data_IF_319632262163
#
_entry.id   IF_319632262163
#
_cell.length_a   1.000
_cell.length_b   1.000
_cell.length_c   1.000
_cell.angle_alpha   90.00
_cell.angle_beta   90.00
_cell.angle_gamma   90.00
#
_symmetry.space_group_name_H-M   'P 1'
#
loop_
_entity.id
_entity.type
_entity.pdbx_description
1 polymer ?
#
# COMPACT_ATOMS: atom_id res chain seq x y z
N UNK A 1 17.64 2.31 32.40
CA UNK A 1 18.68 3.16 32.04
C UNK A 1 18.04 2.72 30.49
N UNK A 2 17.65 3.35 29.72
CA UNK A 2 16.98 3.65 28.59
C UNK A 2 18.05 3.26 27.84
N UNK A 3 17.80 2.09 26.88
CA UNK A 3 18.46 1.39 25.67
C UNK A 3 18.63 2.51 24.93
N UNK A 4 19.75 2.64 23.96
CA UNK A 4 20.49 3.73 23.38
C UNK A 4 19.64 3.49 21.96
N UNK A 5 18.64 4.34 21.64
CA UNK A 5 17.94 4.65 20.79
C UNK A 5 18.91 4.46 18.98
N UNK A 6 18.90 2.90 18.38
CA UNK A 6 19.29 2.49 17.37
C UNK A 6 18.57 3.72 16.12
N UNK A 7 20.02 3.59 15.35
CA UNK A 7 19.97 4.97 14.25
C UNK A 7 17.61 4.88 14.12
N UNK A 8 17.08 5.82 13.96
CA UNK A 8 15.91 6.19 13.28
C UNK A 8 16.42 5.29 11.99
N UNK A 9 14.78 4.16 11.48
CA UNK A 9 14.82 3.77 10.45
C UNK A 9 14.40 4.57 9.60
N UNK A 10 14.70 5.09 8.32
CA UNK A 10 14.36 5.35 7.12
C UNK A 10 12.77 5.65 6.72
N UNK A 11 11.91 6.25 7.20
CA UNK A 11 10.61 6.39 6.62
C UNK A 11 10.41 5.77 5.02
N UNK A 12 8.59 4.38 4.88
CA UNK A 12 8.69 4.07 4.17
C UNK A 12 8.63 5.17 2.97
N UNK A 13 8.90 5.18 2.11
CA UNK A 13 8.25 5.98 0.87
C UNK A 13 8.04 5.34 -0.54
N UNK A 14 6.85 5.86 -0.92
CA UNK A 14 6.26 5.24 -2.69
C UNK A 14 5.88 6.04 -3.35
N UNK A 15 5.89 6.55 -4.67
CA UNK A 15 5.38 7.05 -5.39
C UNK A 15 5.21 6.60 -6.95
N UNK A 16 4.22 7.19 -8.09
CA UNK A 16 3.63 6.32 -9.31
C UNK A 16 3.05 7.49 -9.77
N UNK A 17 3.22 7.59 -10.81
CA UNK A 17 2.86 8.55 -11.99
C UNK A 17 1.44 7.69 -12.76
N UNK A 18 0.24 8.39 -12.52
CA UNK A 18 -1.11 7.70 -12.71
C UNK A 18 -1.40 8.42 -14.09
N UNK A 19 -1.68 7.94 -15.44
CA UNK A 19 -2.21 8.88 -16.00
C UNK A 19 -3.96 8.87 -16.08
N UNK A 20 -4.15 9.53 -15.01
CA UNK A 20 -5.96 9.74 -14.91
C UNK A 20 -5.82 11.56 -13.97
N UNK A 21 -6.87 12.11 -14.33
CA UNK A 21 -7.28 13.17 -13.73
C UNK A 21 -7.19 12.74 -11.93
N UNK A 22 -6.88 13.91 -11.38
CA UNK A 22 -6.68 13.39 -9.92
C UNK A 22 -8.00 13.50 -9.42
N UNK A 23 -8.99 14.06 -9.85
CA UNK A 23 -10.23 13.63 -9.28
C UNK A 23 -10.50 12.06 -9.17
N UNK A 24 -10.25 11.36 -10.66
CA UNK A 24 -10.64 10.00 -10.48
C UNK A 24 -9.89 9.06 -9.02
N UNK A 25 -8.11 9.83 -8.82
CA UNK A 25 -7.41 8.65 -8.22
C UNK A 25 -7.97 9.19 -6.86
N UNK A 26 -8.56 10.55 -6.49
CA UNK A 26 -8.60 11.47 -4.89
C UNK A 26 -10.38 10.28 -4.79
N UNK A 27 -11.08 9.90 -5.42
CA UNK A 27 -12.08 9.18 -5.48
C UNK A 27 -11.75 7.72 -4.71
N UNK A 28 -10.75 6.81 -6.00
CA UNK A 28 -10.25 5.70 -5.88
C UNK A 28 -10.00 5.28 -4.32
N UNK A 29 -8.68 6.41 -4.04
CA UNK A 29 -8.34 6.18 -2.52
C UNK A 29 -9.21 6.80 -1.30
N UNK A 30 -10.02 8.20 -1.41
CA UNK A 30 -10.03 8.76 -0.65
C UNK A 30 -11.59 8.08 -0.15
N UNK A 31 -12.59 6.83 -1.04
CA UNK A 31 -13.79 6.12 -0.38
C UNK A 31 -13.31 4.59 0.31
N UNK A 32 -13.54 4.10 1.05
CA UNK A 32 -13.28 2.98 1.97
C UNK A 32 -13.35 1.89 0.70
N UNK A 33 -14.55 1.87 0.65
CA UNK A 33 -14.96 1.04 -0.47
C UNK A 33 -14.38 0.41 -1.61
N UNK A 34 -13.60 1.50 -2.29
CA UNK A 34 -12.63 1.79 -3.59
C UNK A 34 -11.54 1.39 -3.13
N UNK A 35 -11.10 1.69 -1.62
CA UNK A 35 -9.44 1.79 -1.17
C UNK A 35 -9.03 0.42 -0.85
N UNK A 36 -9.99 -0.67 -0.12
CA UNK A 36 -9.90 -1.94 0.09
C UNK A 36 -9.61 -2.87 -0.90
N UNK A 37 -10.30 -2.35 -2.19
CA UNK A 37 -10.13 -3.59 -3.64
C UNK A 37 -8.77 -3.36 -4.30
N UNK A 38 -7.94 -2.20 -3.94
CA UNK A 38 -6.66 -2.20 -4.86
C UNK A 38 -5.42 -2.23 -3.56
N UNK A 39 -5.89 -2.02 -2.76
CA UNK A 39 -4.44 -2.17 -1.54
C UNK A 39 -4.60 -3.06 -0.31
N UNK A 40 -3.60 -4.21 -0.89
CA UNK A 40 -3.02 -4.92 -0.04
C UNK A 40 -2.71 -5.35 1.25
N UNK A 41 -2.87 -3.61 1.66
CA UNK A 41 -2.45 -4.08 3.11
C UNK A 41 -3.90 -4.13 3.87
N UNK A 42 -4.86 -3.99 3.13
CA UNK A 42 -6.53 -3.76 3.51
C UNK A 42 -6.89 -5.20 3.72
N UNK A 43 -8.00 -5.84 4.24
CA UNK A 43 -8.78 -6.54 3.59
C UNK A 43 -10.52 -5.69 3.88
N UNK A 44 -10.37 -4.63 5.05
CA UNK A 44 -11.71 -4.08 5.00
C UNK A 44 -11.58 -2.82 5.57
N UNK A 45 -12.19 -1.71 5.32
CA UNK A 45 -11.88 -0.26 6.01
C UNK A 45 -13.30 -0.14 6.17
N UNK A 46 -13.97 0.91 7.66
CA UNK A 46 -14.72 1.13 8.04
C UNK A 46 -14.32 2.90 8.61
N UNK A 47 -15.53 3.74 8.06
CA UNK A 47 -14.95 4.86 9.14
C UNK A 47 -16.47 4.82 10.01
N UNK A 48 -15.65 5.36 11.24
CA UNK A 48 -16.57 5.08 12.66
C UNK A 48 -17.42 6.43 12.23
N UNK A 49 -18.48 6.48 12.83
CA UNK A 49 -19.26 7.61 12.22
C UNK A 49 -18.90 8.78 13.91
N UNK A 50 -19.37 9.94 13.44
CA UNK A 50 -19.14 11.07 14.66
C UNK A 50 -20.50 10.99 15.11
N UNK A 51 -20.56 11.19 16.54
CA UNK A 51 -21.40 11.09 17.50
C UNK A 51 -22.49 12.24 17.24
N UNK A 52 -23.81 12.12 15.77
CA UNK A 52 -24.71 12.99 15.58
C UNK A 52 -25.30 12.00 14.07
N UNK A 53 -26.13 11.15 14.57
CA UNK A 53 -27.92 11.10 14.05
C UNK A 53 -27.55 10.20 12.34
N UNK A 54 -26.81 10.56 12.05
CA UNK A 54 -26.29 9.60 10.76
C UNK A 54 -24.97 9.23 10.14
N UNK A 55 -24.81 8.32 9.81
CA UNK A 55 -23.20 7.35 9.17
C UNK A 55 -23.04 8.50 7.83
N UNK A 56 -22.21 8.86 7.84
CA UNK A 56 -21.42 8.95 6.21
C UNK A 56 -21.30 8.08 5.51
N UNK A 57 -21.66 7.47 4.64
CA UNK A 57 -21.33 6.11 4.08
C UNK A 57 -20.13 6.45 2.82
N UNK A 58 -20.10 7.73 2.92
CA UNK A 58 -18.84 8.27 1.76
C UNK A 58 -17.96 9.35 2.85
N UNK A 59 -16.73 9.59 2.22
CA UNK A 59 -16.18 10.66 2.53
C UNK A 59 -16.98 12.46 2.40
N UNK A 60 -17.18 12.89 3.43
CA UNK A 60 -18.12 14.19 3.61
C UNK A 60 -17.38 15.02 2.21
N UNK A 61 -19.01 15.43 1.00
CA UNK A 61 -18.62 16.17 -0.15
C UNK A 61 -17.78 17.96 0.73
N UNK A 62 -16.79 17.82 -0.31
CA UNK A 62 -15.99 19.13 0.02
C UNK A 62 -16.56 20.23 -0.36
N UNK A 63 -18.11 19.90 -0.71
CA UNK A 63 -18.85 21.43 -0.78
C UNK A 63 -19.16 22.04 0.14
N UNK A 64 -19.10 21.45 1.82
CA UNK A 64 -19.54 21.89 3.26
C UNK A 64 -18.32 21.46 4.18
N UNK A 65 -17.27 21.24 3.94
CA UNK A 65 -16.63 20.92 5.03
C UNK A 65 -15.73 21.95 5.35
N UNK A 66 -15.55 22.49 6.86
CA UNK A 66 -15.00 23.44 7.58
C UNK A 66 -13.43 23.22 6.92
N UNK A 67 -12.46 24.38 6.76
CA UNK A 67 -11.40 24.51 6.87
C UNK A 67 -10.59 25.07 8.16
N UNK A 68 -9.55 23.81 8.88
CA UNK A 68 -9.24 22.62 8.32
C UNK A 68 -10.38 21.52 8.41
N UNK A 69 -10.65 20.28 7.81
CA UNK A 69 -11.38 19.42 7.43
C UNK A 69 -11.64 18.38 8.72
N UNK A 70 -12.94 17.96 9.55
CA UNK A 70 -12.46 17.19 10.43
C UNK A 70 -11.94 15.73 11.01
N UNK A 71 -11.09 15.02 11.36
CA UNK A 71 -10.53 14.28 11.23
C UNK A 71 -11.99 13.22 11.39
N UNK A 72 -11.58 11.80 10.73
CA UNK A 72 -12.58 10.86 10.49
C UNK A 72 -12.05 9.67 11.11
N UNK A 73 -12.46 9.06 12.24
CA UNK A 73 -12.10 7.46 12.60
C UNK A 73 -12.18 6.57 11.97
N UNK A 74 -11.55 5.80 11.81
CA UNK A 74 -11.92 4.11 11.45
C UNK A 74 -11.22 3.30 11.76
N UNK A 75 -11.80 1.98 11.17
CA UNK A 75 -11.60 0.89 11.66
C UNK A 75 -10.80 0.19 10.59
N UNK A 76 -9.63 -1.12 10.92
CA UNK A 76 -9.60 -1.40 9.82
C UNK A 76 -9.16 -3.29 10.14
N UNK A 77 -9.26 -3.93 8.99
CA UNK A 77 -8.58 -5.31 9.02
C UNK A 77 -8.10 -5.88 8.13
N UNK A 78 -6.97 -6.67 8.14
CA UNK A 78 -5.93 -7.24 6.98
C UNK A 78 -6.05 -9.19 7.41
N UNK A 79 -5.80 -9.59 6.34
CA UNK A 79 -6.35 -11.11 6.44
C UNK A 79 -7.54 -11.74 5.96
N UNK A 80 -7.45 -12.99 5.96
CA UNK A 80 -8.42 -14.21 4.93
C UNK A 80 -9.37 -15.14 5.91
N UNK A 81 -10.49 -15.38 5.31
CA UNK A 81 -11.11 -16.04 6.53
C UNK A 81 -10.97 -17.86 5.84
N UNK A 82 -11.10 -18.37 6.33
CA UNK A 82 -10.75 -18.91 7.90
C UNK A 82 -9.02 -18.85 7.92
N UNK A 83 -8.73 -17.56 9.16
CA UNK A 83 -7.26 -17.25 9.10
C UNK A 83 -7.38 -16.11 10.51
N UNK A 84 -6.04 -15.91 10.68
CA UNK A 84 -5.58 -15.05 11.53
C UNK A 84 -5.78 -13.50 11.28
N UNK A 85 -6.93 -12.60 11.71
CA UNK A 85 -7.35 -11.20 11.44
C UNK A 85 -6.60 -10.46 11.87
N UNK A 86 -5.55 -9.14 11.60
CA UNK A 86 -4.63 -8.38 11.90
C UNK A 86 -6.37 -7.30 11.74
N UNK A 87 -6.17 -6.29 13.03
CA UNK A 87 -7.07 -5.23 13.40
C UNK A 87 -6.53 -4.11 13.63
N UNK A 88 -6.87 -2.84 13.54
CA UNK A 88 -6.53 -1.72 14.31
C UNK A 88 -7.94 -0.52 14.15
N UNK A 89 -7.23 0.55 15.23
CA UNK A 89 -7.67 1.85 14.50
C UNK A 89 -7.44 2.66 13.86
N UNK A 90 -7.76 3.79 13.45
CA UNK A 90 -6.82 5.45 13.04
C UNK A 90 -8.00 6.29 12.81
N UNK A 91 -7.19 7.22 12.47
CA UNK A 91 -7.94 8.56 12.63
C UNK A 91 -6.81 8.90 11.03
N UNK A 92 -8.02 9.89 10.40
CA UNK A 92 -7.44 10.87 8.62
C UNK A 92 -8.15 11.77 8.76
N UNK A 93 -7.03 12.73 8.38
CA UNK A 93 -8.12 13.80 7.50
C UNK A 93 -7.37 13.95 6.21
N UNK A 94 -8.33 14.82 5.80
CA UNK A 94 -8.13 15.01 3.82
C UNK A 94 -8.21 15.97 3.30
N UNK A 95 -7.48 16.62 2.93
CA UNK A 95 -7.44 18.33 2.13
C UNK A 95 -7.71 18.23 0.94
N UNK A 96 -8.59 18.56 0.17
CA UNK A 96 -8.89 18.16 -1.34
C UNK A 96 -8.85 19.37 -1.91
N UNK A 97 -9.13 20.34 -1.37
CA UNK A 97 -8.24 21.68 -1.95
C UNK A 97 -7.33 22.29 -1.40
N UNK A 98 -6.13 22.47 -2.28
CA UNK A 98 -5.22 23.62 -2.30
C UNK A 98 -5.42 24.68 -3.29
N UNK A 99 -4.63 25.90 -2.73
CA UNK A 99 -3.99 26.65 -3.38
C UNK A 99 -3.37 26.20 -4.89
N UNK A 100 -2.33 25.78 -4.94
CA UNK A 100 -1.40 25.00 -5.63
C UNK A 100 -2.20 23.63 -6.19
N UNK A 101 -3.23 23.44 -6.18
CA UNK A 101 -4.39 22.30 -7.03
C UNK A 101 -3.76 20.99 -6.53
N UNK A 102 -2.13 21.01 -5.31
CA UNK A 102 -2.45 19.78 -4.65
C UNK A 102 -3.69 19.18 -3.94
N UNK A 103 -3.32 18.19 -3.62
CA UNK A 103 -4.21 17.11 -2.35
C UNK A 103 -3.04 16.70 -1.54
N UNK A 104 -3.52 16.32 -0.17
CA UNK A 104 -3.40 15.97 0.88
C UNK A 104 -3.83 14.72 1.58
N UNK A 105 -3.80 13.45 1.78
CA UNK A 105 -4.61 13.03 2.68
C UNK A 105 -3.67 12.57 3.75
N UNK A 106 -3.68 12.76 5.36
CA UNK A 106 -2.97 11.99 6.07
C UNK A 106 -4.01 10.95 7.37
N UNK A 107 -2.92 10.36 7.78
CA UNK A 107 -3.83 9.24 9.31
C UNK A 107 -2.49 9.37 9.96
N UNK A 108 -3.41 8.58 11.08
CA UNK A 108 -2.01 8.25 12.28
C UNK A 108 -3.50 6.16 11.99
N UNK A 109 -2.71 5.69 12.65
CA UNK A 109 -2.86 4.37 13.18
C UNK A 109 -2.67 3.57 14.21
N UNK A 110 -3.13 2.89 14.58
CA UNK A 110 -2.64 1.71 15.88
C UNK A 110 -3.12 0.26 15.54
N UNK A 111 -2.53 -0.79 16.02
CA UNK A 111 -2.59 -2.31 15.58
C UNK A 111 -3.69 -2.81 16.99
N UNK A 112 -4.55 -3.43 16.84
CA UNK A 112 -5.42 -3.77 18.39
C UNK A 112 -4.77 -4.96 18.93
N UNK A 113 -4.01 -5.46 17.74
CA UNK A 113 -3.00 -6.94 17.74
C UNK A 113 -1.67 -6.61 18.03
N UNK A 114 -0.76 -7.59 19.11
CA UNK A 114 0.53 -7.84 19.28
C UNK A 114 0.90 -8.57 18.00
N UNK A 115 0.37 -9.33 17.10
CA UNK A 115 1.14 -9.58 16.24
C UNK A 115 1.34 -9.02 14.83
N UNK A 116 0.49 -7.96 14.94
CA UNK A 116 0.82 -6.96 13.88
C UNK A 116 2.61 -6.28 13.91
N UNK A 117 3.14 -6.30 13.32
CA UNK A 117 4.37 -5.75 13.14
C UNK A 117 4.24 -4.11 12.57
N UNK A 118 3.27 -4.05 12.57
CA UNK A 118 3.13 -2.43 12.17
C UNK A 118 1.99 -1.81 13.72
N UNK A 119 3.12 -1.59 14.42
CA UNK A 119 2.36 -1.86 15.80
C UNK A 119 1.20 0.23 15.85
N UNK A 120 2.08 1.11 15.45
CA UNK A 120 1.44 2.56 15.73
C UNK A 120 2.29 3.18 14.61
N UNK A 121 1.54 4.09 13.98
CA UNK A 121 1.91 4.57 12.86
C UNK A 121 1.30 5.83 11.96
N UNK A 122 2.01 6.44 11.39
CA UNK A 122 1.45 7.69 11.07
C UNK A 122 1.74 7.73 9.78
N UNK A 123 1.36 8.46 8.48
CA UNK A 123 1.26 8.11 7.23
C UNK A 123 0.52 9.52 5.82
N UNK A 124 1.08 9.52 5.00
CA UNK A 124 0.36 10.65 4.70
C UNK A 124 0.35 9.92 3.06
N UNK A 125 -0.86 10.99 2.25
CA UNK A 125 -0.82 10.80 0.51
C UNK A 125 -0.40 12.18 0.69
N UNK A 126 0.06 12.21 -1.26
CA UNK A 126 0.04 13.45 -1.71
C UNK A 126 -0.74 13.30 -3.42
N UNK A 127 -1.37 14.27 -3.64
CA UNK A 127 -1.51 13.96 -5.12
C UNK A 127 -0.77 15.49 -5.79
N UNK A 128 -0.29 15.13 -6.53
CA UNK A 128 0.68 16.58 -7.50
C UNK A 128 0.20 16.53 -9.12
N UNK A 129 -0.69 17.01 -9.44
CA UNK A 129 -0.62 17.41 -10.39
C UNK A 129 0.06 17.59 -11.51
N UNK A 130 0.05 16.88 -12.34
CA UNK A 130 1.25 16.75 -13.42
C UNK A 130 1.10 17.77 -14.75
N UNK A 131 -0.26 17.01 -15.40
CA UNK A 131 -1.25 17.83 -16.54
C UNK A 131 -2.94 17.44 -16.02
N UNK A 132 -4.00 17.93 -16.20
CA UNK A 132 -4.96 17.21 -16.68
C UNK A 132 -5.47 16.29 -16.51
N UNK A 133 -4.40 15.24 -17.08
CA UNK A 133 -4.87 13.69 -17.12
C UNK A 133 -3.84 12.94 -16.83
N UNK A 134 -2.83 13.94 -15.87
CA UNK A 134 -1.66 12.59 -15.14
C UNK A 134 -1.49 13.44 -13.55
N UNK A 135 -1.17 12.27 -12.63
CA UNK A 135 -0.54 12.83 -11.42
C UNK A 135 0.13 12.02 -10.63
N UNK A 136 1.01 12.59 -10.09
CA UNK A 136 2.26 11.93 -9.23
C UNK A 136 1.43 11.62 -8.08
N UNK A 137 0.97 10.49 -7.98
CA UNK A 137 0.44 9.72 -6.29
C UNK A 137 1.67 8.96 -5.71
N UNK A 138 1.70 9.86 -4.29
CA UNK A 138 2.98 9.26 -3.31
C UNK A 138 2.37 9.26 -2.06
N UNK A 139 2.70 8.69 -1.33
CA UNK A 139 2.81 7.95 0.33
C UNK A 139 4.39 8.38 0.71
N UNK A 140 4.02 8.59 1.99
CA UNK A 140 5.22 8.64 3.06
C UNK A 140 4.76 8.47 4.27
N UNK A 141 5.39 7.32 4.90
CA UNK A 141 4.90 6.82 6.57
C UNK A 141 5.64 6.35 7.06
N UNK A 142 6.03 6.10 8.56
CA UNK A 142 6.48 5.59 9.34
C UNK A 142 5.82 4.87 10.21
N UNK A 143 6.51 3.80 11.10
CA UNK A 143 5.52 3.20 12.22
C UNK A 143 6.78 2.49 13.36
N UNK A 144 6.53 2.93 14.32
CA UNK A 144 6.83 1.32 15.50
C UNK A 144 6.33 0.07 14.85
N UNK A 145 7.35 -0.85 14.92
CA UNK A 145 7.61 -1.89 14.99
C UNK A 145 7.42 -2.40 16.18
N UNK A 146 7.76 -3.91 16.17
CA UNK A 146 7.97 -5.42 17.87
C UNK A 146 9.08 -4.36 18.48
N UNK A 147 8.77 -4.39 19.97
CA UNK A 147 9.84 -3.65 20.84
C UNK A 147 10.86 -4.84 20.68
N UNK A 148 12.09 -5.02 21.32
CA UNK A 148 13.37 -5.05 21.60
C UNK A 148 14.24 -5.00 19.79
N UNK A 149 15.60 -5.82 20.10
CA UNK A 149 16.77 -5.86 19.53
C UNK A 149 16.16 -6.85 18.12
N UNK A 150 15.46 -7.64 17.79
CA UNK A 150 15.03 -8.79 17.55
C UNK A 150 13.40 -8.49 16.57
N UNK A 151 13.33 -7.89 17.23
CA UNK A 151 11.68 -6.79 16.15
C UNK A 151 12.48 -5.86 15.58
N UNK A 152 13.03 -5.07 16.02
CA UNK A 152 14.38 -3.96 15.08
C UNK A 152 15.09 -4.48 14.15
N UNK A 153 15.37 -6.22 14.31
CA UNK A 153 16.16 -6.70 12.80
C UNK A 153 14.90 -7.04 11.65
N UNK A 154 13.73 -8.05 11.94
CA UNK A 154 12.89 -8.17 11.43
C UNK A 154 12.65 -7.21 11.16
N UNK A 155 12.05 -5.99 11.32
CA UNK A 155 11.97 -4.53 10.69
C UNK A 155 12.54 -4.56 9.70
N UNK A 156 13.38 -4.06 9.99
CA UNK A 156 14.49 -3.58 8.75
C UNK A 156 14.84 -4.59 7.53
N UNK A 157 15.02 -6.00 8.54
CA UNK A 157 15.53 -7.34 6.92
C UNK A 157 14.26 -7.32 5.90
N UNK A 158 13.01 -7.46 6.81
CA UNK A 158 11.86 -8.61 5.97
C UNK A 158 10.72 -7.34 5.97
N UNK A 159 9.85 -6.96 7.35
CA UNK A 159 8.72 -5.99 7.00
C UNK A 159 8.87 -4.99 6.47
N UNK A 160 9.94 -3.81 6.82
CA UNK A 160 9.81 -2.37 5.93
C UNK A 160 10.03 -2.37 4.56
N UNK A 161 10.77 -3.90 3.80
CA UNK A 161 11.24 -4.03 2.48
C UNK A 161 9.85 -4.54 1.70
N UNK A 162 8.94 -5.50 2.59
CA UNK A 162 7.99 -6.07 2.54
C UNK A 162 6.98 -5.89 2.02
N UNK A 163 6.49 -4.47 3.32
CA UNK A 163 5.66 -3.59 3.47
C UNK A 163 6.09 -2.88 1.98
N UNK A 164 6.75 -2.01 2.10
CA UNK A 164 7.10 -1.29 1.00
C UNK A 164 7.13 -1.79 -0.22
N UNK A 165 7.52 -3.19 -0.74
CA UNK A 165 7.30 -3.88 -2.08
C UNK A 165 5.15 -4.11 -2.05
N UNK A 166 4.65 -4.04 -1.45
CA UNK A 166 3.17 -4.35 -1.26
C UNK A 166 2.15 -3.24 -1.39
N UNK A 167 2.60 -2.02 -0.64
CA UNK A 167 2.66 -0.54 -1.55
C UNK A 167 3.22 -0.38 -2.49
N UNK A 168 3.78 -0.66 -3.58
CA UNK A 168 4.49 -0.08 -4.45
C UNK A 168 3.17 -1.20 -5.74
N UNK A 169 3.03 -2.42 -5.02
CA UNK A 169 2.09 -3.37 -6.33
C UNK A 169 0.84 -3.18 -5.53
N UNK A 170 0.46 -2.59 -4.76
CA UNK A 170 -0.75 -1.87 -4.68
C UNK A 170 -1.32 -0.54 -5.15
N UNK A 171 -0.10 0.04 -5.12
CA UNK A 171 -0.10 1.75 -6.30
C UNK A 171 -0.35 1.74 -7.66
N UNK A 172 0.43 0.29 -8.28
CA UNK A 172 0.07 -0.11 -9.62
C UNK A 172 -0.90 -0.67 -10.15
N UNK A 173 -1.41 -1.49 -8.71
CA UNK A 173 -2.40 -2.01 -9.08
C UNK A 173 -3.61 -0.73 -9.58
N UNK A 174 -3.61 0.51 -8.57
CA UNK A 174 -4.41 1.22 -8.40
C UNK A 174 -4.19 1.86 -9.82
N UNK A 175 -3.15 2.07 -10.20
CA UNK A 175 -2.98 3.01 -11.49
C UNK A 175 -3.67 1.91 -12.78
N UNK A 176 -3.42 0.53 -12.95
CA UNK A 176 -3.99 -0.35 -13.75
C UNK A 176 -5.63 0.03 -14.07
N UNK A 177 -6.21 -0.23 -12.94
CA UNK A 177 -7.56 0.47 -12.84
C UNK A 177 -8.11 2.09 -13.00
N UNK A 178 -6.97 3.03 -12.81
CA UNK A 178 -7.51 4.14 -13.14
C UNK A 178 -7.41 4.45 -14.41
N UNK A 179 -6.13 4.13 -14.76
CA UNK A 179 -5.81 4.16 -16.56
C UNK A 179 -6.52 3.47 -17.68
N UNK A 180 -6.69 2.01 -17.32
CA UNK A 180 -7.07 0.93 -18.24
C UNK A 180 -8.66 0.74 -17.65
N UNK A 181 -9.08 1.24 -16.88
CA UNK A 181 -9.89 0.37 -16.18
C UNK A 181 -10.57 -1.44 -15.68
N UNK A 182 -8.89 -1.73 -15.62
CA UNK A 182 -9.19 -2.93 -14.87
C UNK A 182 -8.84 -2.72 -13.73
N UNK A 183 -10.45 -4.06 -13.12
CA UNK A 183 -10.36 -3.74 -11.85
C UNK A 183 -9.66 -4.40 -10.90
N UNK A 184 -9.23 -3.89 -9.63
CA UNK A 184 -8.64 -4.60 -8.69
C UNK A 184 -8.31 -6.07 -8.71
N UNK A 185 -9.34 -6.87 -8.83
CA UNK A 185 -9.78 -7.85 -8.68
C UNK A 185 -9.32 -8.93 -10.20
N UNK A 186 -9.24 -8.07 -11.41
CA UNK A 186 -9.05 -8.57 -12.64
C UNK A 186 -7.28 -8.31 -12.66
N UNK A 187 -7.16 -7.35 -12.22
CA UNK A 187 -5.92 -7.24 -12.28
C UNK A 187 -4.70 -8.04 -11.07
N UNK A 188 -5.04 -8.84 -10.28
CA UNK A 188 -5.04 -9.82 -9.26
C UNK A 188 -4.52 -11.11 -9.70
N UNK A 189 -6.00 -11.54 -10.63
CA UNK A 189 -6.10 -12.54 -11.12
C UNK A 189 -4.80 -12.50 -12.69
N UNK A 190 -4.87 -11.83 -12.86
CA UNK A 190 -3.74 -11.47 -13.99
C UNK A 190 -2.51 -11.65 -13.31
N UNK A 191 -2.18 -11.68 -12.31
CA UNK A 191 -0.56 -11.95 -11.57
C UNK A 191 -0.89 -13.28 -11.06
N UNK A 192 -2.23 -13.44 -10.79
CA UNK A 192 -2.09 -15.15 -10.87
C UNK A 192 -1.59 -16.11 -11.56
N UNK A 193 -2.53 -15.66 -12.89
CA UNK A 193 -2.86 -16.78 -14.25
C UNK A 193 -1.33 -16.21 -15.09
N UNK A 194 -0.46 -15.23 -14.36
CA UNK A 194 1.20 -15.09 -14.79
C UNK A 194 2.11 -15.92 -14.50
N UNK A 195 1.88 -16.01 -13.03
CA UNK A 195 2.76 -16.94 -12.15
C UNK A 195 2.69 -18.40 -12.59
N UNK A 196 0.93 -19.08 -12.45
CA UNK A 196 1.03 -20.35 -12.69
C UNK A 196 1.47 -20.45 -14.46
N UNK A 197 1.26 -19.60 -14.90
CA UNK A 197 2.18 -19.90 -16.23
C UNK A 197 3.42 -20.24 -16.45
N UNK A 198 4.11 -19.13 -15.40
CA UNK A 198 5.99 -19.26 -15.12
C UNK A 198 5.89 -20.62 -14.45
N UNK A 199 5.38 -21.00 -13.64
CA UNK A 199 5.30 -22.12 -13.08
C UNK A 199 5.17 -22.99 -13.45
N UNK A 200 3.96 -23.37 -14.25
CA UNK A 200 3.36 -24.87 -15.22
C UNK A 200 4.22 -24.65 -16.41
N UNK A 201 5.38 -24.09 -17.08
CA UNK A 201 6.47 -23.88 -17.96
C UNK A 201 7.08 -24.65 -17.33
N UNK A 202 8.04 -24.26 -16.19
CA UNK A 202 9.00 -24.56 -15.00
C UNK A 202 8.93 -26.31 -14.99
N UNK A 203 7.57 -26.30 -14.70
CA UNK A 203 7.33 -28.09 -14.19
C UNK A 203 7.11 -28.94 -15.67
N UNK A 204 6.66 -28.26 -16.79
CA UNK A 204 6.20 -28.96 -18.15
C UNK A 204 8.13 -29.58 -18.45
N UNK A 205 8.86 -28.92 -18.60
CA UNK A 205 10.62 -28.76 -18.37
C UNK A 205 11.05 -29.57 -17.88
N UNK A 206 10.47 -29.70 -16.37
CA UNK A 206 11.17 -30.92 -15.73
C UNK A 206 10.27 -32.64 -16.05
N UNK A 207 8.77 -32.34 -15.98
CA UNK A 207 8.31 -33.57 -16.69
C UNK A 207 8.66 -34.21 -17.62
N UNK A 208 9.14 -33.54 -18.57
CA UNK A 208 9.31 -33.80 -20.41
C UNK A 208 10.84 -34.04 -20.55
N UNK A 209 11.75 -33.12 -19.60
CA UNK A 209 13.09 -33.65 -19.67
C UNK A 209 13.61 -34.37 -18.66
N UNK A 210 12.88 -34.80 -17.67
CA UNK A 210 13.64 -35.87 -16.55
C UNK A 210 13.64 -37.50 -17.14
N UNK A 211 12.67 -38.04 -17.61
CA UNK A 211 12.24 -39.46 -18.43
C UNK A 211 13.94 -40.20 -19.21
N UNK A 212 13.85 -38.61 -20.06
CA UNK A 212 14.94 -39.12 -21.05
C UNK A 212 16.32 -39.20 -20.46
N UNK A 213 16.89 -38.14 -20.16
CA UNK A 213 17.62 -37.29 -19.16
C UNK A 213 18.45 -37.30 -17.58
N UNK A 214 17.45 -38.15 -16.88
CA UNK A 214 17.52 -38.31 -15.60
C UNK A 214 17.02 -37.00 -15.09
N UNK A 215 16.94 -37.16 -13.26
CA UNK A 215 16.12 -36.63 -12.57
C UNK A 215 16.82 -35.01 -12.47
N UNK A 216 17.75 -35.12 -12.45
CA UNK A 216 18.97 -34.04 -12.09
C UNK A 216 19.17 -32.73 -13.33
N UNK A 217 19.29 -33.52 -14.54
CA UNK A 217 19.11 -32.57 -15.52
C UNK A 217 18.12 -32.20 -15.72
N UNK A 218 16.76 -32.42 -15.65
CA UNK A 218 15.30 -32.23 -15.65
C UNK A 218 15.08 -30.89 -14.93
N UNK A 219 15.34 -31.05 -13.50
CA UNK A 219 15.42 -30.52 -12.23
C UNK A 219 15.87 -28.80 -12.82
N UNK A 220 17.29 -29.22 -13.15
CA UNK A 220 18.39 -28.04 -13.61
C UNK A 220 17.87 -26.90 -14.51
N UNK A 221 17.33 -27.58 -15.37
CA UNK A 221 16.38 -26.81 -16.20
C UNK A 221 15.03 -26.16 -16.21
N UNK A 222 14.11 -27.36 -15.18
CA UNK A 222 13.06 -26.30 -14.84
C UNK A 222 13.61 -25.05 -13.78
N UNK A 223 14.64 -25.38 -12.64
CA UNK A 223 14.82 -24.04 -11.84
C UNK A 223 15.68 -23.09 -12.94
N UNK A 224 16.48 -23.21 -13.79
CA UNK A 224 16.70 -21.97 -14.57
C UNK A 224 15.96 -21.63 -15.63
N UNK A 225 14.84 -22.59 -15.61
CA UNK A 225 13.86 -21.08 -16.59
C UNK A 225 12.84 -20.53 -16.02
N UNK A 226 12.74 -20.85 -14.39
CA UNK A 226 12.29 -20.47 -13.80
C UNK A 226 13.19 -18.84 -12.83
N UNK A 227 14.17 -19.03 -13.32
CA UNK A 227 15.25 -17.88 -12.61
C UNK A 227 15.09 -16.74 -14.11
N UNK A 228 15.31 -17.85 -15.15
CA UNK A 228 15.20 -16.70 -16.42
C UNK A 228 13.73 -15.81 -16.23
N UNK A 229 12.54 -17.14 -16.15
CA UNK A 229 11.44 -15.89 -15.76
C UNK A 229 11.39 -14.74 -14.88
N UNK A 230 12.06 -14.44 -14.11
CA UNK A 230 12.16 -13.81 -13.44
C UNK A 230 12.70 -12.44 -13.69
N UNK A 231 13.68 -12.29 -14.99
CA UNK A 231 13.77 -11.70 -15.96
C UNK A 231 12.94 -10.72 -16.70
N UNK A 232 11.98 -11.68 -17.21
CA UNK A 232 11.02 -11.54 -18.06
C UNK A 232 9.97 -10.27 -17.01
N UNK A 233 9.75 -9.30 -17.66
CA UNK A 233 8.75 -8.13 -16.84
C UNK A 233 7.97 -8.49 -16.89
N UNK A 234 7.01 -8.85 -15.66
CA UNK A 234 5.86 -8.48 -15.69
C UNK A 234 4.95 -7.75 -17.12
N UNK A 235 3.79 -8.66 -17.34
CA UNK A 235 2.66 -8.19 -18.20
C UNK A 235 2.63 -6.44 -17.69
N UNK A 236 1.82 -5.88 -19.24
CA UNK A 236 1.25 -4.39 -18.85
C UNK A 236 -0.27 -4.77 -18.24
N UNK A 237 -0.68 -5.58 -17.92
CA UNK A 237 -1.91 -5.79 -17.40
C UNK A 237 -2.00 -6.75 -15.82
N UNK A 238 -0.72 -6.65 -15.44
CA UNK A 238 -0.32 -7.22 -14.05
C UNK A 238 0.29 -6.37 -13.24
N UNK A 239 0.28 -6.21 -11.72
CA UNK A 239 0.53 -4.96 -11.15
C UNK A 239 2.20 -5.29 -10.58
N UNK A 240 2.67 -4.88 -10.73
CA UNK A 240 4.63 -4.48 -10.23
C UNK A 240 5.11 -3.55 -9.97
N UNK A 241 5.28 -3.88 -8.24
CA UNK A 241 6.17 -2.71 -7.91
C UNK A 241 7.27 -2.28 -8.19
N UNK A 242 8.06 -3.17 -9.37
CA UNK A 242 9.20 -1.84 -10.27
C UNK A 242 8.97 -0.85 -10.76
N UNK A 243 7.30 -1.18 -10.65
CA UNK A 243 6.77 0.30 -12.03
C UNK A 243 6.64 1.78 -10.42
N UNK A 244 7.14 1.70 -9.98
CA UNK A 244 7.06 2.79 -8.69
C UNK A 244 8.41 3.13 -8.20
N UNK A 245 8.40 4.37 -7.77
CA UNK A 245 9.95 4.52 -7.11
C UNK A 245 9.66 4.70 -5.57
N UNK A 246 10.63 4.09 -4.71
CA UNK A 246 10.58 4.51 -3.70
C UNK A 246 11.80 5.14 -2.78
N UNK A 247 12.37 6.17 -3.25
CA UNK A 247 12.86 7.12 -2.76
C UNK A 247 12.51 8.75 -3.48
N UNK A 248 12.42 9.64 -2.72
CA UNK A 248 11.72 11.18 -2.93
C UNK A 248 12.51 11.30 -4.37
N UNK A 249 11.69 11.97 -5.46
CA UNK A 249 12.55 12.46 -6.83
C UNK A 249 13.00 13.89 -6.39
N UNK A 250 12.59 14.83 -6.05
CA UNK A 250 12.25 15.93 -5.50
C UNK A 250 12.82 16.82 -3.84
N UNK A 251 12.71 17.94 -3.80
CA UNK A 251 12.96 18.51 -2.23
C UNK A 251 10.78 18.70 -2.28
N UNK A 252 10.39 18.29 -2.65
CA UNK A 252 8.88 18.52 -2.53
C UNK A 252 8.12 17.43 -2.00
N UNK A 253 8.58 16.73 -2.20
CA UNK A 253 8.32 15.07 -1.83
C UNK A 253 9.07 14.53 -1.03
N UNK A 254 9.96 15.02 -0.61
CA UNK A 254 10.97 14.70 0.52
C UNK A 254 10.74 14.77 2.02
N UNK A 255 9.27 15.83 2.43
CA UNK A 255 9.13 16.12 3.66
C UNK A 255 7.56 15.44 4.12
N UNK A 256 7.22 14.94 5.08
CA UNK A 256 5.93 14.99 5.37
C UNK A 256 5.18 16.39 5.60
N UNK A 257 3.48 16.65 5.04
CA UNK A 257 2.98 17.51 5.05
C UNK A 257 2.78 17.74 6.69
N UNK A 258 2.72 18.98 6.71
CA UNK A 258 2.23 20.21 8.06
C UNK A 258 1.04 19.19 8.54
N UNK A 259 0.05 18.56 7.90
CA UNK A 259 -1.21 18.45 8.14
C UNK A 259 -1.13 16.76 8.82
N UNK A 260 0.37 16.41 8.78
CA UNK A 260 0.26 15.04 9.95
C UNK A 260 0.34 15.35 11.10
N UNK A 261 0.96 16.40 11.31
CA UNK A 261 1.21 17.25 13.15
C UNK A 261 -0.42 17.39 13.82
N UNK A 262 -1.04 17.83 12.76
CA UNK A 262 -2.45 17.95 13.55
C UNK A 262 -3.37 16.78 14.00
N UNK A 263 -3.13 16.03 13.57
CA UNK A 263 -4.07 15.00 14.15
C UNK A 263 -3.54 14.29 14.98
N UNK A 264 -4.36 13.88 16.44
CA UNK A 264 -4.38 13.49 17.39
C UNK A 264 -3.76 11.88 17.82
N UNK A 265 -3.52 11.18 18.96
CA UNK A 265 -2.63 10.30 18.84
C UNK A 265 -3.90 9.18 18.73
N UNK A 266 -3.92 8.26 18.25
CA UNK A 266 -4.71 7.15 18.21
C UNK A 266 -5.23 6.48 19.04
N UNK A 267 -4.14 6.20 20.40
CA UNK A 267 -4.37 6.19 22.35
C UNK A 267 -4.76 6.61 23.01
N UNK A 268 -6.14 6.83 23.30
CA UNK A 268 -6.80 7.36 24.25
C UNK A 268 -5.47 7.18 25.86
N UNK A 269 -5.19 8.22 25.89
CA UNK A 269 -4.38 8.37 27.12
C UNK A 269 -5.03 8.00 28.09
N UNK A 270 -4.99 6.81 29.19
CA UNK A 270 -5.52 6.35 30.23
C UNK A 270 -5.95 7.46 31.44
#
# INVERSE_FOLDING_TARGET
MPEPAGRPTRPLYVEIEIGAAVDVVWELTQQPHHHQRWDARFSRITYAEPPVTTPPAKWPSAATTPSPPPPVRFRYTLGARPGPVLSGSGITTAERRRPDGTRTSALRFSSDTRLSPLQEGAGYWRYLPVTAESVRFLTGYDYRTWSGPVGGWLDRWMVRPAVGWLTAWSFDRLRLWAERGISPERALLNAYTEVLVRLTVAAACVLFLAPPYGPVPGAAVGLAVLGFSLLVPPSAVTPAARRCTRHPRDRRTAHAPKTLGTLPSTVEKP
#
